data_IF_106799248126
#
_entry.id   IF_106799248126
#
_cell.length_a   1.000
_cell.length_b   1.000
_cell.length_c   1.000
_cell.angle_alpha   90.00
_cell.angle_beta   90.00
_cell.angle_gamma   90.00
#
_symmetry.space_group_name_H-M   'P 1'
#
loop_
_entity.id
_entity.type
_entity.pdbx_description
1 polymer ?
#
# COMPACT_ATOMS: atom_id res chain seq x y z
N UNK A 1 -0.45 27.32 -14.49
CA UNK A 1 -0.41 28.69 -14.61
C UNK A 1 -1.94 28.90 -15.10
N UNK A 2 -2.84 28.52 -15.47
CA UNK A 2 -3.74 29.03 -15.72
C UNK A 2 -5.17 29.31 -14.88
N UNK A 3 -5.04 28.78 -13.64
CA UNK A 3 -6.10 28.89 -12.78
C UNK A 3 -5.79 30.30 -11.61
N UNK A 4 -4.70 30.83 -11.11
CA UNK A 4 -4.27 32.04 -11.16
C UNK A 4 -4.77 33.33 -11.81
N UNK A 5 -5.01 33.07 -13.10
CA UNK A 5 -5.02 34.08 -14.15
C UNK A 5 -6.85 34.10 -14.35
N UNK A 6 -7.91 33.26 -13.97
CA UNK A 6 -9.09 32.48 -13.57
C UNK A 6 -9.22 33.25 -12.23
N UNK A 7 -8.89 33.90 -11.43
CA UNK A 7 -9.33 34.39 -10.21
C UNK A 7 -9.85 33.64 -9.19
N UNK A 8 -9.78 31.80 -9.38
CA UNK A 8 -10.14 30.78 -8.76
C UNK A 8 -8.69 30.92 -7.99
N UNK A 9 -9.02 30.75 -6.50
CA UNK A 9 -7.70 30.58 -5.69
C UNK A 9 -8.13 28.96 -5.49
N UNK A 10 -7.54 28.37 -6.23
CA UNK A 10 -7.05 26.96 -5.74
C UNK A 10 -5.98 27.07 -4.23
N UNK A 11 -6.68 26.61 -3.31
CA UNK A 11 -5.84 26.87 -1.53
C UNK A 11 -5.98 25.19 -1.42
N UNK A 12 -4.75 25.22 -1.21
CA UNK A 12 -4.38 23.51 -0.43
C UNK A 12 -5.10 23.51 0.79
N UNK A 13 -5.93 22.46 0.82
CA UNK A 13 -6.55 21.78 2.19
C UNK A 13 -5.77 21.22 2.64
N UNK A 14 -4.54 20.72 2.62
CA UNK A 14 -3.49 20.06 3.35
C UNK A 14 -2.47 20.95 4.11
N UNK A 15 -3.01 21.85 4.78
CA UNK A 15 -2.37 23.45 5.26
C UNK A 15 -1.19 22.60 6.70
N UNK A 16 -1.86 21.17 7.50
CA UNK A 16 -0.94 20.55 7.95
C UNK A 16 0.20 19.49 7.27
N UNK A 17 0.34 19.65 6.13
CA UNK A 17 1.31 18.75 5.61
C UNK A 17 0.97 16.59 5.87
N UNK A 18 -0.37 16.52 6.02
CA UNK A 18 -0.41 15.27 6.42
C UNK A 18 -0.16 14.06 5.10
N UNK A 19 0.49 13.05 5.74
CA UNK A 19 1.06 12.29 4.55
C UNK A 19 0.07 11.26 3.73
N UNK A 20 -0.84 11.29 4.89
CA UNK A 20 -2.21 10.03 4.76
C UNK A 20 -2.92 11.15 3.45
N UNK A 21 -2.87 12.49 3.25
CA UNK A 21 -3.71 12.51 2.04
C UNK A 21 -2.89 13.37 0.88
N UNK A 22 -1.57 12.23 0.48
CA UNK A 22 -0.88 12.10 -0.53
C UNK A 22 -1.59 11.79 -1.62
N UNK A 23 -1.05 12.25 -2.96
CA UNK A 23 -1.31 12.38 -4.00
C UNK A 23 -0.46 11.69 -4.77
N UNK A 24 -0.85 10.77 -5.34
CA UNK A 24 0.37 9.55 -6.58
C UNK A 24 -0.39 10.14 -8.16
N UNK A 25 1.05 10.33 -8.78
CA UNK A 25 0.93 10.41 -10.10
C UNK A 25 1.56 9.35 -11.25
N UNK A 26 1.09 9.22 -12.21
CA UNK A 26 1.99 8.04 -13.12
C UNK A 26 1.73 9.07 -14.85
N UNK A 27 3.08 9.45 -15.00
CA UNK A 27 3.07 9.05 -16.22
C UNK A 27 2.91 8.14 -17.56
N UNK A 28 1.68 8.10 -17.83
CA UNK A 28 1.80 6.88 -19.25
C UNK A 28 2.69 6.82 -20.48
N UNK A 29 3.62 8.26 -20.20
CA UNK A 29 4.64 7.52 -21.50
C UNK A 29 5.75 7.25 -21.12
N UNK A 30 6.24 7.34 -19.60
CA UNK A 30 7.29 7.12 -19.30
C UNK A 30 7.38 6.41 -17.77
N UNK A 31 6.20 5.99 -17.53
CA UNK A 31 5.86 6.00 -16.23
C UNK A 31 7.30 6.05 -15.03
N UNK A 32 6.98 7.59 -15.02
CA UNK A 32 7.28 8.46 -13.95
C UNK A 32 6.60 8.40 -12.57
N UNK A 33 6.81 8.25 -11.80
CA UNK A 33 6.09 8.25 -10.60
C UNK A 33 6.27 9.40 -9.51
N UNK A 34 4.74 10.09 -9.29
CA UNK A 34 5.48 11.80 -8.75
C UNK A 34 4.36 11.21 -7.27
N UNK A 35 4.84 11.91 -6.21
CA UNK A 35 4.25 11.88 -5.20
C UNK A 35 4.10 13.91 -5.05
N UNK A 36 2.66 13.78 -4.15
CA UNK A 36 2.67 15.28 -3.98
C UNK A 36 1.90 14.95 -2.75
N UNK A 37 2.07 16.01 -1.33
CA UNK A 37 1.51 16.24 -1.01
C UNK A 37 0.27 17.36 -0.36
N UNK A 38 -0.30 17.46 -1.21
CA UNK A 38 -1.45 18.31 -1.77
C UNK A 38 -1.96 18.68 -3.13
N UNK A 39 -2.85 19.33 -3.36
CA UNK A 39 -3.46 19.80 -4.91
C UNK A 39 -1.84 20.48 -5.56
N UNK A 40 -2.00 20.06 -6.66
CA UNK A 40 -0.69 20.10 -7.74
C UNK A 40 -1.32 20.36 -9.53
N UNK A 41 -0.70 20.86 -10.21
CA UNK A 41 -1.18 21.02 -11.30
C UNK A 41 0.11 19.97 -11.79
N UNK A 42 0.09 18.59 -12.49
CA UNK A 42 1.48 18.21 -12.82
C UNK A 42 1.38 18.03 -14.13
N UNK A 43 2.49 18.19 -14.96
CA UNK A 43 3.35 17.90 -16.53
C UNK A 43 3.74 16.68 -16.55
N UNK A 44 3.89 15.84 -17.36
CA UNK A 44 5.38 15.03 -17.56
C UNK A 44 4.65 14.16 -19.15
N UNK A 45 6.41 14.92 -19.91
CA UNK A 45 5.90 14.82 -20.95
C UNK A 45 4.95 15.49 -21.92
N UNK A 46 4.39 16.64 -21.52
CA UNK A 46 3.52 17.03 -21.81
C UNK A 46 1.89 16.79 -21.70
N UNK A 47 1.70 15.66 -21.14
CA UNK A 47 0.10 15.25 -20.86
C UNK A 47 0.27 15.78 -19.37
N UNK A 48 -0.94 16.26 -19.35
CA UNK A 48 -1.60 16.76 -17.79
C UNK A 48 -1.88 15.25 -17.16
N UNK A 49 -1.22 15.24 -15.64
CA UNK A 49 -1.33 14.02 -14.85
C UNK A 49 -2.36 14.42 -14.28
N UNK A 50 -3.40 13.25 -14.01
CA UNK A 50 -4.62 13.19 -12.71
C UNK A 50 -4.09 12.52 -11.82
N UNK A 51 -4.29 13.07 -10.51
CA UNK A 51 -4.06 12.13 -9.24
C UNK A 51 -5.19 10.93 -9.75
N UNK A 52 -3.80 9.61 -9.26
CA UNK A 52 -4.40 8.26 -9.42
C UNK A 52 -5.54 7.89 -8.19
N UNK A 53 -6.59 7.16 -8.30
CA UNK A 53 -7.62 7.19 -7.53
C UNK A 53 -7.46 5.62 -7.10
N UNK A 54 -6.87 5.49 -5.94
CA UNK A 54 -6.97 3.88 -5.11
C UNK A 54 -8.37 3.36 -5.02
N UNK A 55 -8.08 1.86 -4.94
CA UNK A 55 -9.07 1.06 -5.39
C UNK A 55 -8.61 -0.22 -4.13
N UNK A 56 -10.05 -0.66 -3.96
CA UNK A 56 -9.49 -2.07 -2.97
C UNK A 56 -8.81 -3.26 -3.92
N UNK A 57 -8.16 -3.92 -3.12
CA UNK A 57 -6.95 -5.17 -4.22
C UNK A 57 -8.54 -5.73 -4.61
N UNK A 58 -8.32 -6.45 -5.83
CA UNK A 58 -9.20 -7.53 -5.93
C UNK A 58 -8.64 -8.98 -6.44
N UNK A 59 -9.19 -10.05 -7.44
CA UNK A 59 -8.52 -11.30 -7.23
C UNK A 59 -6.74 -11.03 -7.93
N UNK A 60 -7.17 -10.25 -8.52
CA UNK A 60 -5.56 -10.34 -9.73
C UNK A 60 -4.13 -9.62 -8.67
N UNK A 61 -4.83 -8.53 -7.65
CA UNK A 61 -4.17 -7.91 -7.21
C UNK A 61 -4.00 -7.96 -5.95
N UNK A 62 -3.85 -9.78 -5.32
CA UNK A 62 -3.95 -9.74 -3.81
C UNK A 62 -2.41 -8.92 -3.34
N UNK A 63 -2.48 -8.32 -2.41
CA UNK A 63 -1.99 -8.11 -1.37
C UNK A 63 -1.24 -8.50 -0.24
N UNK A 64 -0.24 -9.16 0.36
CA UNK A 64 0.21 -10.01 1.62
C UNK A 64 1.04 -9.05 2.31
N UNK A 65 0.76 -8.82 3.36
CA UNK A 65 1.70 -8.56 4.62
C UNK A 65 2.29 -9.20 5.15
N UNK A 66 3.49 -9.57 5.46
CA UNK A 66 3.69 -10.51 6.68
C UNK A 66 4.58 -9.05 7.43
N UNK A 67 4.66 -9.40 8.92
CA UNK A 67 5.63 -8.47 10.22
C UNK A 67 6.50 -9.64 10.52
N UNK A 68 7.97 -8.80 9.89
CA UNK A 68 9.25 -9.47 10.57
C UNK A 68 9.66 -8.66 10.46
N UNK A 69 9.87 -8.61 12.19
CA UNK A 69 11.02 -7.77 13.27
C UNK A 69 10.11 -6.54 13.09
N UNK A 70 11.14 -5.46 12.59
CA UNK A 70 10.51 -3.98 12.71
C UNK A 70 10.00 -3.93 10.95
N UNK A 71 10.18 -4.37 10.60
CA UNK A 71 9.86 -4.66 8.90
C UNK A 71 8.18 -4.67 8.77
N UNK A 72 7.45 -4.48 7.68
CA UNK A 72 6.35 -5.11 6.37
C UNK A 72 7.59 -5.72 5.47
N UNK A 73 7.31 -7.09 5.09
CA UNK A 73 7.22 -7.50 4.24
C UNK A 73 6.10 -7.69 3.33
N UNK A 74 6.07 -7.15 2.09
CA UNK A 74 4.84 -6.91 1.70
C UNK A 74 5.00 -7.90 0.12
N UNK A 75 4.31 -8.69 -0.26
CA UNK A 75 4.27 -9.24 -1.17
C UNK A 75 2.99 -9.29 -2.08
N UNK A 76 2.96 -9.24 -3.36
CA UNK A 76 1.64 -9.22 -4.38
C UNK A 76 1.85 -10.34 -5.33
N UNK A 77 0.67 -10.82 -5.38
CA UNK A 77 0.77 -11.82 -6.36
C UNK A 77 0.03 -11.27 -7.72
N UNK A 78 0.94 -10.69 -8.73
CA UNK A 78 0.50 -10.31 -9.64
C UNK A 78 1.73 -10.52 -10.62
N UNK A 79 1.54 -10.70 -11.55
CA UNK A 79 1.99 -10.98 -13.24
C UNK A 79 3.23 -9.47 -13.26
N UNK A 80 4.67 -10.37 -13.40
CA UNK A 80 5.76 -9.15 -13.64
C UNK A 80 6.29 -9.52 -14.76
N UNK A 81 5.59 -9.55 -16.32
CA UNK A 81 6.15 -9.37 -17.54
C UNK A 81 6.29 -7.58 -17.77
N UNK A 82 7.37 -7.27 -18.81
CA UNK A 82 7.72 -6.22 -19.63
C UNK A 82 6.76 -5.31 -19.87
N UNK A 83 5.33 -5.74 -20.01
CA UNK A 83 3.96 -5.29 -20.64
C UNK A 83 3.28 -5.28 -19.09
N UNK A 84 3.37 -6.18 -18.23
CA UNK A 84 1.86 -6.19 -17.19
C UNK A 84 2.62 -6.08 -16.09
N UNK A 85 3.02 -5.49 -14.85
CA UNK A 85 4.05 -5.54 -13.88
C UNK A 85 3.25 -3.99 -12.63
N UNK A 86 3.89 -4.54 -11.33
CA UNK A 86 3.56 -3.09 -10.27
C UNK A 86 4.59 -2.65 -10.93
N UNK A 87 3.98 -1.25 -10.51
CA UNK A 87 5.00 0.11 -10.58
C UNK A 87 5.64 0.13 -9.47
N UNK A 88 5.10 0.35 -8.06
CA UNK A 88 5.57 0.90 -7.55
C UNK A 88 4.68 0.22 -6.19
N UNK A 89 5.60 0.07 -4.91
CA UNK A 89 5.09 0.12 -3.53
C UNK A 89 4.97 0.85 -2.58
N UNK A 90 4.36 1.61 -2.30
CA UNK A 90 4.26 3.01 -0.99
C UNK A 90 3.71 2.98 0.33
N UNK A 91 4.28 2.69 1.15
CA UNK A 91 3.95 2.79 3.22
C UNK A 91 3.96 4.20 3.55
N UNK A 92 2.50 4.34 3.88
CA UNK A 92 2.29 5.55 4.09
C UNK A 92 1.76 5.65 5.76
N UNK A 93 2.77 6.52 6.63
CA UNK A 93 2.41 7.41 7.86
C UNK A 93 1.55 8.32 7.54
N UNK A 94 1.18 9.22 9.18
CA UNK A 94 1.08 10.61 9.31
C UNK A 94 1.61 11.38 9.22
N UNK A 95 3.50 11.32 8.99
CA UNK A 95 4.78 12.31 9.50
C UNK A 95 5.57 11.73 7.85
N UNK A 96 5.60 10.40 7.21
CA UNK A 96 6.34 9.78 6.32
C UNK A 96 5.73 8.77 5.00
N UNK A 97 6.29 9.17 3.93
CA UNK A 97 5.95 8.08 2.58
C UNK A 97 7.38 7.53 2.41
N UNK A 98 6.96 5.92 2.66
CA UNK A 98 8.58 4.84 2.49
C UNK A 98 8.01 4.95 0.61
N UNK A 99 8.24 4.69 -0.67
CA UNK A 99 8.25 4.33 -1.67
C UNK A 99 8.98 3.44 -2.31
N UNK A 100 8.72 2.47 -2.58
CA UNK A 100 10.05 0.77 -3.31
C UNK A 100 9.51 0.87 -5.01
N UNK A 101 10.31 1.24 -5.87
CA UNK A 101 9.88 1.07 -7.11
C UNK A 101 10.54 -0.16 -7.59
N UNK A 102 9.37 -0.80 -8.11
CA UNK A 102 10.00 -2.21 -8.82
C UNK A 102 10.14 -2.41 -10.17
N UNK A 103 11.12 -3.24 -10.82
CA UNK A 103 11.08 -3.14 -12.15
C UNK A 103 10.45 -4.12 -12.33
N UNK A 104 9.80 -4.14 -14.11
CA UNK A 104 9.35 -5.64 -14.51
C UNK A 104 10.42 -6.80 -14.52
N UNK A 105 9.97 -7.97 -14.36
CA UNK A 105 10.62 -9.20 -14.59
C UNK A 105 11.34 -9.31 -13.30
N UNK A 106 11.24 -8.66 -11.89
CA UNK A 106 11.42 -8.63 -11.21
C UNK A 106 10.37 -8.56 -10.24
N UNK A 107 10.87 -9.53 -8.91
CA UNK A 107 9.58 -10.02 -7.63
C UNK A 107 8.99 -8.64 -7.53
N UNK A 108 7.46 -9.20 -7.36
CA UNK A 108 6.37 -8.03 -6.98
C UNK A 108 6.51 -7.83 -5.40
N UNK A 109 7.51 -7.61 -4.88
CA UNK A 109 7.76 -7.67 -3.33
C UNK A 109 8.18 -6.17 -2.47
N UNK A 110 8.18 -6.18 -1.37
CA UNK A 110 9.28 -4.77 -1.06
C UNK A 110 9.23 -4.59 0.64
N UNK A 111 10.01 -4.15 1.61
CA UNK A 111 10.50 -4.31 2.92
C UNK A 111 10.32 -2.76 3.14
N UNK A 112 9.41 -2.39 4.29
CA UNK A 112 8.92 -0.90 4.80
C UNK A 112 9.35 -1.18 6.12
N UNK A 113 9.77 -0.32 6.90
CA UNK A 113 10.18 0.17 8.44
C UNK A 113 8.13 0.76 8.98
N UNK A 114 7.71 -0.85 10.01
CA UNK A 114 6.73 -0.16 10.35
C UNK A 114 6.12 1.28 10.95
N UNK A 115 7.12 1.85 11.41
CA UNK A 115 6.99 3.54 12.26
C UNK A 115 5.72 3.99 11.57
N UNK A 116 4.37 3.23 12.37
CA UNK A 116 3.26 3.71 12.14
C UNK A 116 2.75 3.93 11.09
N UNK A 117 3.08 3.37 9.88
CA UNK A 117 2.44 2.87 8.36
C UNK A 117 0.61 2.81 8.85
N UNK A 118 0.27 3.64 8.01
CA UNK A 118 -1.44 3.41 8.21
C UNK A 118 -2.20 2.90 6.79
N UNK A 119 -1.19 3.27 5.92
CA UNK A 119 -1.85 2.96 4.29
C UNK A 119 -0.65 2.41 3.66
N UNK A 120 -0.71 1.40 2.72
CA UNK A 120 -0.03 0.23 1.61
C UNK A 120 -0.92 0.65 0.71
N UNK A 121 0.04 1.33 -0.51
CA UNK A 121 -0.14 1.35 -1.82
C UNK A 121 0.40 0.93 -2.79
N UNK A 122 -0.05 0.30 -3.79
CA UNK A 122 0.81 -0.24 -5.41
C UNK A 122 0.25 0.31 -6.32
N UNK A 123 0.81 0.09 -7.13
CA UNK A 123 0.51 0.67 -8.80
C UNK A 123 0.74 -0.02 -9.71
N UNK A 124 -0.15 -1.17 -10.16
CA UNK A 124 -0.54 -1.91 -11.80
C UNK A 124 -0.41 -0.80 -12.74
N UNK A 125 0.52 -0.97 -13.53
CA UNK A 125 0.64 -0.45 -15.34
C UNK A 125 -0.66 -0.34 -16.15
N UNK A 126 -1.30 -0.90 -15.18
CA UNK A 126 -3.07 -1.58 -16.32
C UNK A 126 -3.96 -1.22 -15.66
N UNK A 127 -3.75 -1.71 -14.14
CA UNK A 127 -5.12 -1.96 -13.46
C UNK A 127 -5.42 -0.59 -12.79
N UNK A 128 -4.74 0.66 -12.27
CA UNK A 128 -4.48 1.54 -11.59
C UNK A 128 -3.89 1.66 -10.25
N UNK A 129 -4.03 2.09 -9.19
CA UNK A 129 -3.63 2.55 -8.23
C UNK A 129 -4.65 1.56 -6.76
N UNK A 130 -3.70 0.72 -6.22
CA UNK A 130 -4.97 0.40 -5.10
C UNK A 130 -4.26 0.23 -3.56
N UNK A 131 -5.02 0.65 -2.71
CA UNK A 131 -4.96 0.48 -1.22
C UNK A 131 -5.89 -0.37 -0.36
N UNK A 132 -4.41 -1.13 1.08
CA UNK A 132 -4.94 -1.84 2.23
C UNK A 132 -4.21 -0.70 3.22
N UNK A 133 -5.26 -0.71 4.04
CA UNK A 133 -4.97 -0.50 5.66
C UNK A 133 -4.38 -1.57 5.98
N UNK A 134 -3.17 -1.69 6.55
CA UNK A 134 -2.06 -2.89 7.43
C UNK A 134 -3.13 -2.70 8.77
N UNK A 135 -4.25 -3.31 9.24
CA UNK A 135 -4.77 -3.39 10.32
C UNK A 135 -3.72 -3.56 11.32
N UNK A 136 -4.31 -2.37 12.33
CA UNK A 136 -3.25 -1.95 13.81
C UNK A 136 -4.37 -3.03 14.83
N UNK A 137 -4.16 -4.41 14.65
CA UNK A 137 -5.51 -5.11 15.82
C UNK A 137 -5.50 -6.54 15.13
N UNK A 138 -4.50 -7.39 15.70
CA UNK A 138 -4.33 -8.06 16.58
C UNK A 138 -2.81 -8.96 16.15
N UNK A 139 -1.76 -8.86 16.53
CA UNK A 139 -0.34 -9.34 16.34
C UNK A 139 0.95 -8.59 17.63
N UNK A 140 0.67 -8.03 18.65
CA UNK A 140 1.36 -8.44 19.77
C UNK A 140 1.22 -10.05 20.61
N UNK A 141 1.17 -10.66 19.84
CA UNK A 141 1.59 -12.73 19.96
C UNK A 141 2.63 -12.30 19.11
N UNK A 142 3.70 -12.56 19.48
CA UNK A 142 4.15 -13.67 18.82
C UNK A 142 4.05 -14.45 18.75
N UNK A 143 4.26 -15.16 17.39
CA UNK A 143 4.37 -16.05 16.47
C UNK A 143 4.22 -17.11 17.34
N UNK A 144 3.40 -17.73 18.52
CA UNK A 144 3.80 -18.87 19.46
C UNK A 144 2.19 -19.43 19.20
N UNK A 145 2.10 -20.50 17.90
CA UNK A 145 1.00 -21.39 17.88
C UNK A 145 1.81 -22.47 19.63
N UNK A 146 0.75 -22.33 20.67
CA UNK A 146 0.70 -23.76 21.61
C UNK A 146 -0.72 -23.70 21.79
N UNK A 147 -1.35 -24.11 21.18
CA UNK A 147 -3.32 -24.72 21.85
C UNK A 147 -3.09 -26.10 22.79
N UNK A 148 -2.20 -25.26 24.10
CA UNK A 148 -2.01 -26.01 25.08
C UNK A 148 -3.39 -26.50 25.71
N UNK A 149 -4.25 -25.42 25.71
CA UNK A 149 -5.81 -25.57 26.01
C UNK A 149 -7.19 -25.70 25.38
N UNK A 150 -6.39 -25.80 24.21
CA UNK A 150 -7.68 -26.78 23.32
C UNK A 150 -7.26 -27.77 23.36
N UNK A 151 -5.98 -28.10 23.18
CA UNK A 151 -5.73 -29.97 24.07
C UNK A 151 -5.97 -30.29 24.59
N UNK A 152 -5.77 -29.75 25.89
CA UNK A 152 -6.54 -30.17 27.58
C UNK A 152 -8.07 -30.00 27.59
N UNK A 153 -9.01 -29.34 26.57
CA UNK A 153 -10.49 -29.14 26.65
C UNK A 153 -10.95 -30.50 25.93
N UNK A 154 -10.05 -31.12 24.44
CA UNK A 154 -10.58 -31.98 24.06
C UNK A 154 -9.90 -33.57 24.59
N UNK A 155 -8.97 -33.86 25.25
CA UNK A 155 -8.57 -34.58 25.64
C UNK A 155 -9.39 -34.78 27.15
N UNK A 156 -9.83 -33.83 28.28
CA UNK A 156 -10.84 -33.95 28.81
C UNK A 156 -12.33 -34.54 28.28
N UNK A 157 -12.78 -33.93 27.21
CA UNK A 157 -14.10 -34.06 27.00
C UNK A 157 -13.73 -35.82 25.81
N UNK A 158 -12.91 -35.73 25.88
CA UNK A 158 -12.62 -37.69 25.14
C UNK A 158 -12.48 -38.53 26.26
N UNK A 159 -12.54 -38.17 27.40
CA UNK A 159 -12.42 -39.13 28.55
C UNK A 159 -13.14 -39.12 29.20
N UNK A 160 -14.33 -38.36 29.19
CA UNK A 160 -15.89 -38.40 29.37
C UNK A 160 -17.04 -38.87 29.05
N UNK A 161 -16.45 -39.06 27.16
CA UNK A 161 -16.93 -39.92 26.16
C UNK A 161 -16.88 -40.92 26.01
N UNK A 162 -15.29 -41.76 26.40
CA UNK A 162 -15.30 -43.36 26.15
C UNK A 162 -14.23 -43.53 27.28
N UNK A 163 -14.42 -42.98 28.59
CA UNK A 163 -14.15 -43.74 29.69
C UNK A 163 -15.27 -44.24 30.80
#
# INVERSE_FOLDING_TARGET
>A
MAELIAGNMVTNVNVGANMLRSHFFVCPVCGNVIHSMGEAVIYCHGVRLMPEEAEETDEDHKLFVERVEDEYYVRIEHEMTKQHYISFIAAVSSDRVQMVKLYPEGNAEARFKINGVKKLYFYCNRSGLFLLDPVSGIDDKDASYDDTEERRELEHVAKLLFG
#
